data_IF_762234909096
#
_entry.id   IF_762234909096
#
_cell.length_a   1.000
_cell.length_b   1.000
_cell.length_c   1.000
_cell.angle_alpha   90.00
_cell.angle_beta   90.00
_cell.angle_gamma   90.00
#
_symmetry.space_group_name_H-M   'P 1'
#
loop_
_entity.id
_entity.type
_entity.pdbx_description
1 polymer ?
#
# COMPACT_ATOMS: atom_id res chain seq x y z
N UNK A 1 -8.23 -37.78 0.94
CA UNK A 1 -8.75 -36.42 0.67
C UNK A 1 -7.80 -35.18 1.43
N UNK A 2 -6.86 -34.47 0.72
CA UNK A 2 -5.82 -33.69 0.64
C UNK A 2 -5.60 -32.33 -0.23
N UNK A 3 -6.56 -32.37 -1.14
CA UNK A 3 -5.97 -31.69 -2.59
C UNK A 3 -6.52 -29.90 -1.86
N UNK A 4 -7.97 -29.70 -0.64
CA UNK A 4 -7.90 -28.88 -0.57
C UNK A 4 -6.97 -27.72 -0.16
N UNK A 5 -6.15 -27.71 0.78
CA UNK A 5 -5.57 -26.94 1.16
C UNK A 5 -4.23 -26.80 0.41
N UNK A 6 -4.13 -27.54 -0.65
CA UNK A 6 -3.06 -27.15 -1.81
C UNK A 6 -3.59 -26.23 -2.90
N UNK A 7 -5.34 -25.98 -3.17
CA UNK A 7 -5.39 -25.35 -4.30
C UNK A 7 -5.84 -23.81 -3.28
N UNK A 8 -5.98 -23.84 -1.88
CA UNK A 8 -6.06 -22.81 -1.08
C UNK A 8 -5.16 -22.13 -1.31
N UNK A 9 -4.10 -22.60 -1.26
CA UNK A 9 -2.55 -21.88 -1.20
C UNK A 9 -2.01 -21.53 -2.73
N UNK A 10 -2.40 -22.05 -3.43
CA UNK A 10 -2.47 -21.14 -5.14
C UNK A 10 -3.08 -20.49 -5.17
N UNK A 11 -4.61 -20.66 -4.36
CA UNK A 11 -5.71 -19.33 -4.88
C UNK A 11 -5.10 -18.28 -3.91
N UNK A 12 -4.61 -18.59 -2.62
CA UNK A 12 -3.89 -17.62 -1.73
C UNK A 12 -2.26 -16.42 -2.82
N UNK A 13 -1.94 -17.28 -3.20
CA UNK A 13 -0.54 -16.84 -4.13
C UNK A 13 -1.03 -16.07 -5.05
N UNK A 14 -2.09 -16.83 -6.21
CA UNK A 14 -2.63 -15.78 -6.97
C UNK A 14 -3.04 -14.21 -6.83
N UNK A 15 -4.28 -14.07 -5.12
CA UNK A 15 -4.41 -13.32 -5.16
C UNK A 15 -3.73 -12.07 -4.67
N UNK A 16 -2.53 -12.54 -3.86
CA UNK A 16 -1.25 -11.57 -3.41
C UNK A 16 -0.37 -11.25 -4.84
N UNK A 17 -0.49 -12.37 -5.92
CA UNK A 17 0.78 -11.77 -7.05
C UNK A 17 -0.19 -10.77 -8.03
N UNK A 18 -1.41 -11.15 -8.21
CA UNK A 18 -1.96 -10.12 -8.67
C UNK A 18 -2.17 -8.43 -7.97
N UNK A 19 -2.18 -8.21 -6.25
CA UNK A 19 -2.27 -7.35 -5.79
C UNK A 19 -1.30 -6.55 -6.22
N UNK A 20 0.15 -7.59 -5.88
CA UNK A 20 1.49 -6.92 -6.30
C UNK A 20 1.99 -6.77 -7.47
N UNK A 21 1.50 -6.98 -8.42
CA UNK A 21 1.15 -6.72 -10.02
C UNK A 21 0.49 -5.20 -9.81
N UNK A 22 -0.83 -5.36 -9.71
CA UNK A 22 -1.75 -3.56 -9.61
C UNK A 22 -0.71 -2.67 -8.87
N UNK A 23 0.03 -2.75 -8.14
CA UNK A 23 0.47 -1.67 -7.40
C UNK A 23 1.67 -1.28 -7.92
N UNK A 24 2.91 -2.36 -8.42
CA UNK A 24 3.81 -2.19 -9.34
C UNK A 24 3.23 -1.41 -10.48
N UNK A 25 1.99 -2.01 -11.01
CA UNK A 25 1.75 -1.53 -12.50
C UNK A 25 1.47 0.37 -12.30
N UNK A 26 0.38 0.43 -11.02
CA UNK A 26 -0.20 1.45 -11.05
C UNK A 26 1.00 2.55 -10.13
N UNK A 27 2.17 2.06 -9.90
CA UNK A 27 3.65 3.01 -9.61
C UNK A 27 4.22 3.42 -11.02
N UNK A 28 4.58 2.17 -11.88
CA UNK A 28 4.62 2.42 -13.26
C UNK A 28 3.95 3.45 -14.02
N UNK A 29 2.94 3.24 -13.81
CA UNK A 29 2.17 4.42 -14.70
C UNK A 29 1.84 5.70 -14.18
N UNK A 30 1.80 6.26 -13.36
CA UNK A 30 2.26 7.69 -12.55
C UNK A 30 3.52 7.87 -13.19
N UNK A 31 4.92 6.99 -13.63
CA UNK A 31 6.29 7.64 -13.50
C UNK A 31 6.32 7.09 -15.18
N UNK A 32 4.66 6.98 -16.09
CA UNK A 32 4.79 7.27 -17.24
C UNK A 32 5.50 6.08 -17.91
N UNK A 33 5.98 4.60 -17.28
CA UNK A 33 6.73 3.35 -17.89
C UNK A 33 6.43 2.48 -17.82
N UNK A 34 5.02 2.73 -18.05
CA UNK A 34 3.81 0.85 -17.93
C UNK A 34 4.26 0.28 -18.94
N UNK A 35 4.19 0.56 -19.83
CA UNK A 35 4.60 -0.20 -21.24
C UNK A 35 5.94 -1.01 -21.06
N UNK A 36 6.69 -0.14 -20.77
CA UNK A 36 8.09 -0.26 -20.54
C UNK A 36 8.03 -1.57 -19.29
N UNK A 37 7.32 -0.99 -18.30
CA UNK A 37 7.19 -2.12 -17.27
C UNK A 37 6.84 -3.96 -17.30
N UNK A 38 5.56 -3.85 -18.25
CA UNK A 38 4.97 -5.39 -19.09
C UNK A 38 5.50 -5.57 -19.76
N UNK A 39 6.94 -4.92 -20.57
CA UNK A 39 7.44 -5.71 -21.66
C UNK A 39 8.45 -6.24 -20.91
N UNK A 40 8.62 -6.11 -19.73
CA UNK A 40 10.19 -6.09 -19.17
C UNK A 40 9.79 -7.39 -18.11
N UNK A 41 8.29 -7.19 -17.77
CA UNK A 41 7.93 -8.81 -16.92
C UNK A 41 7.34 -10.29 -17.88
N UNK A 42 7.12 -9.36 -19.05
CA UNK A 42 7.24 -10.76 -20.38
C UNK A 42 5.70 -10.55 -20.18
N UNK A 43 4.50 -9.43 -19.93
CA UNK A 43 3.23 -9.90 -19.70
C UNK A 43 2.85 -8.71 -21.34
N UNK A 44 3.68 -7.90 -21.34
CA UNK A 44 3.40 -6.95 -22.71
C UNK A 44 2.40 -7.91 -23.95
N UNK A 45 3.62 -8.92 -24.20
CA UNK A 45 2.89 -9.70 -25.07
C UNK A 45 1.94 -10.22 -25.07
N UNK A 46 0.94 -10.05 -24.56
CA UNK A 46 -0.15 -10.87 -24.14
C UNK A 46 -1.33 -9.63 -24.30
N UNK A 47 -1.21 -8.31 -24.21
CA UNK A 47 -2.02 -7.28 -24.97
C UNK A 47 -1.56 -6.52 -26.07
N UNK A 48 -3.01 -6.29 -26.20
CA UNK A 48 -3.39 -5.81 -28.08
C UNK A 48 -2.38 -3.99 -27.27
N UNK A 49 -1.51 -3.95 -28.70
CA UNK A 49 -1.55 -2.72 -29.34
C UNK A 49 -2.27 -1.52 -28.80
N UNK A 50 -3.39 -1.18 -28.91
CA UNK A 50 -4.22 -0.26 -28.69
C UNK A 50 -4.12 -0.16 -27.57
N UNK A 51 -4.63 -1.49 -26.41
CA UNK A 51 -4.74 -0.91 -25.35
C UNK A 51 -3.53 -0.78 -25.04
N UNK A 52 -2.36 -0.58 -24.82
CA UNK A 52 -1.01 -0.77 -24.67
C UNK A 52 -1.15 1.10 -24.73
N UNK A 53 -1.68 1.39 -25.72
CA UNK A 53 -1.67 3.03 -26.16
C UNK A 53 -3.10 4.01 -25.47
N UNK A 54 -3.69 3.36 -25.08
CA UNK A 54 -5.13 3.96 -25.40
C UNK A 54 -5.77 3.45 -24.20
N UNK A 55 -5.55 2.18 -23.39
CA UNK A 55 -6.15 1.47 -22.12
C UNK A 55 -6.50 2.29 -21.39
N UNK A 56 -7.19 1.75 -20.25
CA UNK A 56 -6.97 2.68 -19.09
C UNK A 56 -6.44 1.39 -18.08
N UNK A 57 -5.83 2.48 -17.22
CA UNK A 57 -4.72 1.49 -16.16
C UNK A 57 -6.00 0.66 -15.34
N UNK A 58 -6.75 0.65 -15.45
CA UNK A 58 -7.97 -0.66 -14.98
C UNK A 58 -8.09 -1.86 -15.53
N UNK A 59 -8.29 -1.27 -16.76
CA UNK A 59 -8.79 -2.75 -18.30
C UNK A 59 -7.28 -3.43 -18.24
N UNK A 60 -5.98 -1.91 -18.44
CA UNK A 60 -4.53 -3.35 -18.19
C UNK A 60 -4.27 -3.81 -17.13
N UNK A 61 -4.71 -3.25 -16.04
CA UNK A 61 -4.46 -4.21 -15.17
C UNK A 61 -5.00 -5.89 -14.23
N UNK A 62 -6.20 -5.43 -15.12
CA UNK A 62 -6.86 -6.52 -15.22
C UNK A 62 -6.87 -7.72 -16.49
N UNK A 63 -6.59 -7.57 -17.34
CA UNK A 63 -5.86 -7.67 -18.61
C UNK A 63 -4.57 -8.60 -17.60
N UNK A 64 -3.86 -7.80 -17.58
CA UNK A 64 -2.09 -8.41 -16.84
C UNK A 64 -2.41 -9.33 -15.60
N UNK A 65 -3.43 -9.41 -14.88
CA UNK A 65 -3.91 -10.13 -13.53
C UNK A 65 -4.29 -11.35 -14.37
N UNK A 66 -5.18 -11.59 -15.40
CA UNK A 66 -5.36 -12.70 -15.64
C UNK A 66 -4.61 -13.53 -16.30
N UNK A 67 -3.22 -13.18 -17.43
CA UNK A 67 -2.27 -13.32 -17.79
C UNK A 67 -1.39 -13.82 -17.05
N UNK A 68 -1.42 -13.03 -15.64
CA UNK A 68 -0.13 -13.64 -14.78
C UNK A 68 -0.91 -15.11 -14.30
N UNK A 69 -2.29 -14.89 -13.67
CA UNK A 69 -3.13 -15.80 -13.03
C UNK A 69 -3.01 -17.56 -14.00
N UNK A 70 -2.91 -17.62 -15.08
CA UNK A 70 -3.02 -18.19 -16.18
C UNK A 70 -1.34 -19.06 -16.11
N UNK A 71 -0.26 -18.12 -16.01
CA UNK A 71 1.15 -17.78 -16.24
C UNK A 71 1.40 -19.17 -14.84
N UNK A 72 0.95 -18.47 -13.63
CA UNK A 72 1.19 -18.98 -12.03
C UNK A 72 0.17 -20.71 -12.78
N UNK A 73 -0.65 -20.89 -12.59
CA UNK A 73 -1.59 -21.99 -12.93
C UNK A 73 -0.76 -22.88 -13.88
N UNK A 74 -0.06 -22.23 -15.16
CA UNK A 74 0.36 -23.33 -15.71
C UNK A 74 1.84 -23.83 -15.27
N UNK A 75 2.69 -22.57 -14.58
CA UNK A 75 3.79 -22.92 -14.09
C UNK A 75 3.79 -23.74 -12.79
N UNK A 76 2.41 -24.35 -12.13
CA UNK A 76 2.93 -24.67 -11.00
C UNK A 76 2.32 -26.32 -11.87
N UNK A 77 1.15 -26.30 -12.62
CA UNK A 77 1.15 -27.47 -13.42
C UNK A 77 2.53 -28.87 -13.71
N UNK A 78 3.32 -28.04 -14.47
CA UNK A 78 4.93 -28.33 -15.12
C UNK A 78 6.05 -28.22 -13.99
N UNK A 79 5.17 -27.85 -12.52
CA UNK A 79 6.82 -27.78 -11.56
C UNK A 79 7.79 -26.72 -11.45
N UNK A 80 7.93 -25.39 -12.30
CA UNK A 80 8.81 -24.08 -12.29
C UNK A 80 7.96 -22.70 -11.59
N UNK A 81 7.26 -22.61 -10.60
CA UNK A 81 6.37 -21.84 -10.18
C UNK A 81 7.42 -21.27 -9.41
N UNK A 82 8.33 -21.71 -8.91
CA UNK A 82 9.48 -20.57 -8.22
C UNK A 82 10.54 -20.21 -9.26
N UNK A 83 10.56 -20.47 -10.47
CA UNK A 83 11.49 -19.87 -11.55
C UNK A 83 10.92 -19.31 -11.63
N UNK A 84 9.46 -19.46 -12.15
CA UNK A 84 8.53 -17.61 -12.53
C UNK A 84 8.17 -16.73 -11.54
N UNK A 85 8.31 -16.85 -10.48
CA UNK A 85 7.71 -16.19 -9.20
C UNK A 85 9.22 -15.11 -8.77
N UNK A 86 10.55 -15.96 -9.01
CA UNK A 86 12.05 -15.78 -9.33
C UNK A 86 12.19 -14.54 -10.49
N UNK A 87 11.43 -14.57 -12.15
CA UNK A 87 11.96 -14.04 -12.77
C UNK A 87 10.84 -12.63 -12.37
N UNK A 88 9.16 -12.63 -11.45
CA UNK A 88 8.82 -11.68 -10.96
C UNK A 88 8.91 -11.07 -10.05
N UNK A 89 10.35 -11.21 -9.45
CA UNK A 89 10.21 -11.06 -8.05
C UNK A 89 9.47 -10.85 -7.19
N UNK A 90 8.55 -11.78 -6.93
CA UNK A 90 7.70 -12.25 -6.11
C UNK A 90 7.69 -13.83 -5.59
N UNK A 91 9.46 -13.72 -5.07
CA UNK A 91 9.47 -15.24 -4.15
C UNK A 91 8.78 -15.45 -2.84
N UNK A 92 8.50 -13.88 -2.22
CA UNK A 92 7.91 -13.85 -0.64
C UNK A 92 6.49 -14.44 -0.87
N UNK A 93 6.08 -14.86 -2.21
CA UNK A 93 4.62 -15.51 -1.99
C UNK A 93 5.19 -16.97 -1.47
N UNK A 94 5.82 -17.71 -1.86
CA UNK A 94 5.99 -19.18 -1.55
C UNK A 94 6.16 -19.38 -0.12
N UNK A 95 6.85 -18.26 0.40
CA UNK A 95 6.52 -18.72 2.09
C UNK A 95 5.12 -18.52 2.78
N UNK A 96 5.20 -19.53 3.84
CA UNK A 96 3.68 -19.61 4.04
C UNK A 96 3.52 -18.03 4.87
N UNK A 97 2.42 -17.44 5.04
CA UNK A 97 2.58 -16.42 5.81
C UNK A 97 2.31 -16.19 7.29
N UNK A 98 2.90 -17.19 8.15
CA UNK A 98 2.78 -17.39 9.26
C UNK A 98 3.76 -16.21 9.80
N UNK A 99 4.63 -15.78 8.89
CA UNK A 99 5.98 -14.66 9.03
C UNK A 99 5.81 -13.82 8.36
N UNK A 100 4.41 -13.08 7.55
CA UNK A 100 3.90 -11.73 6.83
C UNK A 100 3.83 -10.81 8.32
N UNK A 101 4.24 -10.40 8.82
CA UNK A 101 4.13 -9.36 9.79
C UNK A 101 3.25 -8.24 8.78
N UNK A 102 2.05 -8.80 9.03
CA UNK A 102 0.96 -7.68 8.34
C UNK A 102 1.38 -6.56 9.50
N UNK A 103 1.94 -5.27 8.66
CA UNK A 103 1.76 -3.67 9.27
C UNK A 103 0.32 -3.63 8.89
N UNK A 104 -1.04 -4.54 9.85
CA UNK A 104 -2.02 -4.16 10.13
C UNK A 104 -1.88 -2.68 10.72
N UNK A 105 -2.73 -1.98 9.23
CA UNK A 105 -2.67 -0.75 9.56
C UNK A 105 -3.67 -0.43 10.57
N UNK A 106 -4.26 -1.03 11.58
CA UNK A 106 -4.85 -1.45 13.01
C UNK A 106 -4.31 -1.62 14.33
N UNK A 107 -2.91 -2.04 13.99
CA UNK A 107 -2.35 -1.90 15.58
C UNK A 107 -1.79 -1.00 16.10
N UNK A 108 -3.04 -0.61 17.27
CA UNK A 108 -2.53 0.72 17.98
C UNK A 108 -1.02 0.69 18.37
N UNK A 109 -0.50 1.72 17.91
CA UNK A 109 0.89 2.17 18.48
C UNK A 109 0.70 2.11 20.07
N UNK A 110 0.37 0.95 20.62
CA UNK A 110 0.82 0.57 21.80
C UNK A 110 2.54 0.69 21.78
N UNK A 111 3.58 1.54 21.13
CA UNK A 111 4.57 2.01 22.10
C UNK A 111 4.36 3.39 22.65
N UNK A 112 4.94 2.90 23.84
CA UNK A 112 4.88 3.75 24.84
C UNK A 112 6.37 4.27 24.55
N UNK A 113 5.97 5.10 23.42
CA UNK A 113 6.78 6.77 23.58
C UNK A 113 7.14 6.90 24.81
N UNK A 114 8.35 6.63 25.86
CA UNK A 114 8.57 7.43 26.69
C UNK A 114 8.54 8.64 26.15
N UNK A 115 7.43 9.64 26.32
CA UNK A 115 6.82 11.33 26.08
C UNK A 115 8.64 11.25 26.60
N UNK A 116 9.49 12.28 25.49
CA UNK A 116 10.00 12.89 26.39
C UNK A 116 9.45 14.27 26.61
N UNK A 117 9.70 14.03 27.86
CA UNK A 117 9.11 15.34 28.98
C UNK A 117 9.64 16.19 28.68
N UNK A 118 9.02 17.18 27.59
CA UNK A 118 9.55 18.40 27.40
C UNK A 118 9.72 18.95 28.57
N UNK A 119 10.85 19.41 28.89
CA UNK A 119 11.44 20.03 29.54
C UNK A 119 10.87 21.61 29.51
N UNK A 120 10.00 21.84 30.53
CA UNK A 120 9.63 23.26 30.53
C UNK A 120 10.78 24.11 30.75
N UNK A 121 11.27 25.15 30.01
CA UNK A 121 12.30 25.82 30.68
C UNK A 121 11.35 27.07 31.51
N UNK A 122 11.87 26.59 32.90
CA UNK A 122 11.51 27.51 34.20
C UNK A 122 11.88 28.88 33.57
N UNK A 123 11.55 29.99 32.41
CA UNK A 123 11.32 31.01 32.34
C UNK A 123 10.51 31.75 33.17
N UNK A 124 10.70 32.71 33.84
CA UNK A 124 10.12 33.41 34.76
C UNK A 124 9.06 34.45 33.44
N UNK A 125 8.08 33.98 32.75
CA UNK A 125 7.37 34.95 31.64
C UNK A 125 6.34 35.51 32.92
N UNK A 126 6.98 36.44 34.07
CA UNK A 126 6.19 37.75 34.71
C UNK A 126 5.72 38.76 33.75
N UNK A 127 5.84 39.04 32.63
CA UNK A 127 5.45 40.23 31.68
C UNK A 127 4.59 39.95 31.05
N UNK A 128 3.77 38.98 30.87
CA UNK A 128 2.66 38.91 29.47
C UNK A 128 1.44 38.28 29.81
N UNK A 129 0.95 38.33 31.55
CA UNK A 129 -0.03 38.57 31.95
C UNK A 129 -0.70 39.38 32.04
N UNK A 130 -2.24 40.14 31.09
CA UNK A 130 -2.89 41.33 31.19
C UNK A 130 -3.25 41.03 32.73
N UNK A 131 -3.63 42.66 32.87
CA UNK A 131 -4.02 42.58 34.28
C UNK A 131 -5.68 42.79 34.12
N UNK A 132 -6.27 42.07 35.49
CA UNK A 132 -7.89 41.75 35.65
C UNK A 132 -8.68 43.25 35.11
N UNK A 133 -7.92 44.68 35.53
CA UNK A 133 -8.11 45.83 34.65
C UNK A 133 -8.42 45.98 33.10
N UNK A 134 -7.26 45.41 32.57
CA UNK A 134 -7.51 45.46 31.21
C UNK A 134 -8.85 44.26 30.63
N UNK A 135 -8.53 43.33 31.56
CA UNK A 135 -9.77 42.42 31.15
C UNK A 135 -11.04 42.72 30.84
N UNK A 136 -11.35 43.41 31.61
CA UNK A 136 -13.07 44.14 32.29
C UNK A 136 -12.68 45.47 31.42
N UNK A 137 -11.88 46.05 30.90
CA UNK A 137 -12.55 46.81 29.75
C UNK A 137 -12.23 46.76 28.40
N UNK A 138 -11.47 45.95 27.58
CA UNK A 138 -12.41 44.78 27.02
C UNK A 138 -13.45 44.00 26.90
N UNK A 139 -13.52 44.02 27.79
CA UNK A 139 -15.77 43.32 27.65
C UNK A 139 -16.28 44.10 27.54
N UNK A 140 -16.13 45.13 28.06
CA UNK A 140 -17.35 46.33 28.52
C UNK A 140 -17.52 46.76 26.98
N UNK A 141 -16.75 46.26 25.74
CA UNK A 141 -16.78 46.76 24.11
C UNK A 141 -17.90 45.18 23.60
N UNK A 142 -17.89 44.40 24.58
CA UNK A 142 -18.79 43.26 23.60
C UNK A 142 -20.24 43.42 23.69
N UNK A 143 -20.88 44.17 23.45
CA UNK A 143 -22.19 44.05 23.56
C UNK A 143 -22.97 43.31 22.52
N UNK A 144 -23.24 42.22 23.82
CA UNK A 144 -23.86 41.08 23.49
C UNK A 144 -25.59 41.10 23.06
N UNK A 145 -26.00 41.19 21.91
CA UNK A 145 -27.35 41.71 20.55
C UNK A 145 -28.28 40.05 21.21
N UNK A 146 -28.88 40.59 21.91
CA UNK A 146 -30.02 40.04 22.02
C UNK A 146 -31.31 39.39 22.04
#
# INVERSE_FOLDING_TARGET
>A
MKHASFDERLDGILVRAAIRLQERMRLAYFRGNLTSYLNRIGLGKFMDASTLERGSLLELQDQAAVQLAGQIRKARAKGYLKDLLEKLNMLELLHDDKHIRTVSLGQERKQEQKKACLKMVEGENKRSAMTEDEKRELLKNFKVIK
#
